data_IF_045096829896
#
_entry.id   IF_045096829896
#
_cell.length_a   1.000
_cell.length_b   1.000
_cell.length_c   1.000
_cell.angle_alpha   90.00
_cell.angle_beta   90.00
_cell.angle_gamma   90.00
#
_symmetry.space_group_name_H-M   'P 1'
#
loop_
_entity.id
_entity.type
_entity.pdbx_description
1 polymer ?
#
# COMPACT_ATOMS: atom_id res chain seq x y z
N UNK A 1 -37.88 -22.46 1.22
CA UNK A 1 -38.24 -20.74 1.00
C UNK A 1 -37.08 -20.40 1.46
N UNK A 2 -36.01 -20.22 0.56
CA UNK A 2 -34.70 -19.37 0.41
C UNK A 2 -35.31 -17.87 0.68
N UNK A 3 -34.79 -17.36 1.88
CA UNK A 3 -35.03 -15.90 2.19
C UNK A 3 -34.13 -14.73 1.41
N UNK A 4 -34.45 -14.43 0.37
CA UNK A 4 -34.00 -13.52 -0.60
C UNK A 4 -33.07 -12.25 0.13
N UNK A 5 -33.84 -11.50 1.53
CA UNK A 5 -33.53 -10.83 2.20
C UNK A 5 -32.04 -10.95 2.47
N UNK A 6 -31.53 -11.80 2.41
CA UNK A 6 -29.86 -12.06 3.60
C UNK A 6 -29.04 -11.60 2.36
N UNK A 7 -28.88 -11.44 1.45
CA UNK A 7 -28.11 -11.39 -0.15
C UNK A 7 -27.94 -9.99 -0.12
N UNK A 8 -28.70 -8.98 0.34
CA UNK A 8 -28.67 -7.83 0.23
C UNK A 8 -27.77 -6.92 1.13
N UNK A 9 -27.63 -7.35 2.37
CA UNK A 9 -27.34 -6.85 3.57
C UNK A 9 -25.71 -6.98 3.32
N UNK A 10 -25.06 -8.30 2.75
CA UNK A 10 -23.73 -8.11 2.49
C UNK A 10 -23.15 -7.75 1.33
N UNK A 11 -23.82 -6.88 0.45
CA UNK A 11 -22.81 -6.39 -0.77
C UNK A 11 -23.08 -4.52 0.06
N UNK A 12 -23.94 -4.25 0.85
CA UNK A 12 -24.28 -2.86 1.25
C UNK A 12 -23.04 -2.38 1.87
N UNK A 13 -22.49 -3.79 2.62
CA UNK A 13 -21.51 -3.38 3.57
C UNK A 13 -19.78 -3.40 2.73
N UNK A 14 -19.82 -3.79 1.91
CA UNK A 14 -18.56 -3.55 0.75
C UNK A 14 -18.32 -2.68 0.25
N UNK A 15 -19.80 -1.69 -0.09
CA UNK A 15 -19.81 -0.47 -0.84
C UNK A 15 -19.40 0.48 -0.16
N UNK A 16 -19.59 0.82 1.11
CA UNK A 16 -19.06 2.24 1.96
C UNK A 16 -17.62 2.22 2.28
N UNK A 17 -16.93 1.36 1.94
CA UNK A 17 -15.59 1.40 2.15
C UNK A 17 -15.08 1.92 0.54
N UNK A 18 -15.88 1.51 -0.49
CA UNK A 18 -15.59 2.38 -1.94
C UNK A 18 -16.10 3.22 -1.98
N UNK A 19 -16.99 3.89 -1.34
CA UNK A 19 -18.39 4.65 -1.50
C UNK A 19 -17.00 6.45 -1.57
N UNK A 20 -16.47 6.78 -0.59
CA UNK A 20 -15.60 8.02 -0.42
C UNK A 20 -14.85 8.11 -1.98
N UNK A 21 -13.84 6.79 -2.13
CA UNK A 21 -13.26 7.21 -3.32
C UNK A 21 -13.88 7.24 -4.86
N UNK A 22 -14.95 6.71 -4.76
CA UNK A 22 -16.30 6.63 -5.73
C UNK A 22 -16.44 7.79 -6.21
N UNK A 23 -15.97 9.12 -5.66
CA UNK A 23 -16.50 10.51 -6.17
C UNK A 23 -15.18 10.89 -6.37
N UNK A 24 -14.04 10.72 -6.31
CA UNK A 24 -13.09 11.53 -6.80
C UNK A 24 -12.35 11.36 -7.70
N UNK A 25 -12.02 12.53 -8.67
CA UNK A 25 -11.25 12.53 -9.93
C UNK A 25 -10.01 11.40 -9.74
N UNK A 26 -9.76 10.46 -11.25
CA UNK A 26 -8.44 9.38 -10.74
C UNK A 26 -6.90 10.72 -10.12
N UNK A 27 -7.14 11.96 -10.61
CA UNK A 27 -6.18 12.37 -9.97
C UNK A 27 -5.95 12.62 -8.74
N UNK A 28 -7.28 13.13 -7.88
CA UNK A 28 -7.23 13.52 -6.98
C UNK A 28 -6.93 12.06 -5.74
N UNK A 29 -7.64 10.42 -6.52
CA UNK A 29 -7.55 9.92 -5.75
C UNK A 29 -5.75 8.87 -5.92
N UNK A 30 -4.95 9.53 -6.84
CA UNK A 30 -3.88 9.29 -7.41
C UNK A 30 -3.15 9.97 -6.05
N UNK A 31 -3.34 11.40 -5.84
CA UNK A 31 -2.92 12.49 -5.14
C UNK A 31 -2.65 11.79 -3.36
N UNK A 32 -4.26 11.10 -3.33
CA UNK A 32 -4.15 10.94 -2.25
C UNK A 32 -3.28 9.40 -1.99
N UNK A 33 -3.27 8.73 -2.55
CA UNK A 33 -2.67 7.34 -2.77
C UNK A 33 -1.31 7.65 -2.21
N UNK A 34 -0.77 8.71 -3.34
CA UNK A 34 0.35 9.12 -3.16
C UNK A 34 0.98 9.90 -2.02
N UNK A 35 0.01 10.70 -0.95
CA UNK A 35 -0.03 10.92 0.12
C UNK A 35 0.77 9.64 1.47
N UNK A 36 -0.37 8.68 1.18
CA UNK A 36 -0.38 7.42 1.93
C UNK A 36 0.93 6.65 1.65
N UNK A 37 1.25 6.22 0.35
CA UNK A 37 2.80 5.78 -0.11
C UNK A 37 4.02 6.99 0.64
N UNK A 38 4.01 7.77 0.80
CA UNK A 38 5.15 8.71 0.66
C UNK A 38 5.25 8.64 2.87
N UNK A 39 4.19 8.66 3.44
CA UNK A 39 4.23 8.20 4.70
C UNK A 39 4.74 6.65 4.92
N UNK A 40 4.29 6.10 3.71
CA UNK A 40 4.49 4.50 4.33
C UNK A 40 5.77 4.62 3.95
N UNK A 41 6.54 5.07 2.98
CA UNK A 41 8.32 4.97 2.34
C UNK A 41 8.83 5.47 3.76
N UNK A 42 8.38 6.67 4.58
CA UNK A 42 9.05 7.28 5.73
C UNK A 42 8.92 6.23 7.15
N UNK A 43 7.95 5.60 6.78
CA UNK A 43 7.80 4.93 8.55
C UNK A 43 9.15 3.65 8.03
N UNK A 44 8.65 2.70 6.60
CA UNK A 44 9.83 2.05 6.45
C UNK A 44 11.02 2.56 6.39
N UNK A 45 11.48 3.23 5.80
CA UNK A 45 12.75 4.25 5.84
C UNK A 45 13.05 3.93 7.30
N UNK A 46 12.37 4.60 8.19
CA UNK A 46 12.87 4.82 9.82
C UNK A 46 13.18 3.45 10.01
N UNK A 47 12.47 2.34 9.63
CA UNK A 47 12.64 1.03 10.25
C UNK A 47 14.07 0.12 9.47
N UNK A 48 14.37 0.87 8.21
CA UNK A 48 15.69 0.77 7.72
C UNK A 48 16.85 1.14 8.57
N UNK A 49 16.76 2.36 8.86
CA UNK A 49 17.91 3.33 9.52
C UNK A 49 17.87 2.69 11.30
N UNK A 50 17.05 2.18 12.00
CA UNK A 50 17.02 1.56 12.92
C UNK A 50 17.30 0.26 13.43
N UNK A 51 17.87 -0.34 11.67
CA UNK A 51 18.28 -1.38 11.97
C UNK A 51 17.21 -2.76 11.89
N UNK A 52 16.17 -2.74 11.92
CA UNK A 52 14.59 -3.47 12.07
C UNK A 52 14.43 -3.99 10.76
N UNK A 53 14.46 -3.68 9.32
CA UNK A 53 14.82 -3.88 8.19
C UNK A 53 16.23 -3.81 7.90
N UNK A 54 17.10 -4.92 7.22
CA UNK A 54 18.12 -4.95 7.40
C UNK A 54 18.67 -6.06 6.30
N UNK A 55 17.78 -6.77 5.93
CA UNK A 55 18.13 -8.05 5.00
C UNK A 55 18.34 -7.45 3.48
N UNK A 56 19.63 -7.87 2.66
CA UNK A 56 19.52 -7.15 1.77
C UNK A 56 18.70 -7.57 0.16
N UNK A 57 17.94 -8.69 0.49
CA UNK A 57 17.05 -8.95 -0.75
C UNK A 57 15.85 -8.12 -0.41
N UNK A 58 15.34 -7.56 0.73
CA UNK A 58 13.97 -6.92 1.05
C UNK A 58 14.53 -5.57 1.04
N UNK A 59 15.67 -5.27 1.44
CA UNK A 59 16.10 -3.92 1.09
C UNK A 59 15.84 -3.37 -0.36
N UNK A 60 16.22 -4.11 -1.29
CA UNK A 60 16.31 -4.41 -2.61
C UNK A 60 14.82 -4.17 -3.42
N UNK A 61 14.07 -5.02 -2.55
CA UNK A 61 12.52 -5.23 -2.99
C UNK A 61 11.78 -3.86 -2.47
N UNK A 62 12.24 -3.45 -1.93
CA UNK A 62 12.27 -1.66 -1.11
C UNK A 62 12.16 -0.79 -2.02
N UNK A 63 13.14 -1.23 -2.44
CA UNK A 63 13.70 -0.24 -3.46
C UNK A 63 13.28 0.46 -4.68
N UNK A 64 12.58 -1.12 -5.26
CA UNK A 64 12.50 -1.23 -6.76
C UNK A 64 11.00 -0.67 -6.66
N UNK A 65 10.00 -1.34 -5.34
CA UNK A 65 8.65 -0.72 -5.02
C UNK A 65 8.83 0.80 -4.92
N UNK A 66 9.73 1.23 -3.87
CA UNK A 66 9.87 2.64 -3.78
C UNK A 66 9.95 3.97 -5.46
N UNK A 67 10.64 2.73 -6.02
CA UNK A 67 10.90 3.60 -7.33
C UNK A 67 9.91 3.79 -8.19
N UNK A 68 8.77 2.08 -8.42
CA UNK A 68 7.59 2.73 -9.32
C UNK A 68 6.54 3.32 -8.24
N UNK A 69 6.79 3.78 -7.16
CA UNK A 69 5.86 4.77 -6.61
C UNK A 69 6.30 5.98 -6.76
N UNK A 70 7.14 6.21 -6.53
CA UNK A 70 7.85 8.01 -7.04
C UNK A 70 6.91 8.14 -8.54
N UNK A 71 7.77 7.01 -9.41
CA UNK A 71 7.63 7.66 -10.90
C UNK A 71 5.86 7.73 -11.33
N UNK A 72 5.54 6.70 -10.76
CA UNK A 72 3.52 6.62 -10.74
C UNK A 72 2.88 8.15 -10.00
N UNK A 73 3.88 8.49 -8.81
CA UNK A 73 2.94 9.72 -8.45
C UNK A 73 3.76 10.96 -8.98
N UNK A 74 4.65 11.03 -10.22
CA UNK A 74 4.93 11.87 -10.62
C UNK A 74 4.28 11.68 -12.28
N UNK A 75 3.35 10.73 -12.64
CA UNK A 75 2.37 10.73 -13.76
C UNK A 75 1.20 11.82 -14.06
N UNK A 76 1.01 12.31 -14.79
CA UNK A 76 0.08 13.40 -14.93
C UNK A 76 -0.56 13.58 -15.97
N UNK A 77 -0.30 12.37 -17.21
CA UNK A 77 -0.96 12.12 -17.92
C UNK A 77 -2.17 11.21 -18.27
N UNK A 78 -1.88 10.01 -17.63
CA UNK A 78 -2.22 8.55 -17.43
C UNK A 78 -2.72 8.41 -15.81
N UNK A 79 -3.45 8.85 -14.84
CA UNK A 79 -3.62 8.75 -13.52
C UNK A 79 -4.32 7.52 -13.16
N UNK A 80 -5.32 6.89 -14.22
CA UNK A 80 -5.97 5.56 -14.17
C UNK A 80 -4.62 4.76 -14.16
N UNK A 81 -3.59 4.78 -15.15
CA UNK A 81 -2.17 3.59 -15.69
C UNK A 81 -1.65 3.85 -14.27
N UNK A 82 -1.27 4.93 -13.86
CA UNK A 82 -0.64 4.88 -12.46
C UNK A 82 -1.16 4.76 -11.03
N UNK A 83 -2.45 4.51 -11.11
CA UNK A 83 -3.07 3.93 -9.83
C UNK A 83 -3.16 2.32 -9.88
N UNK A 84 -2.97 1.83 -10.73
CA UNK A 84 -2.86 0.58 -11.49
C UNK A 84 -1.61 -0.44 -10.84
N UNK A 85 -0.24 0.57 -11.73
CA UNK A 85 1.33 0.48 -11.35
C UNK A 85 1.24 0.64 -9.19
N UNK A 86 0.33 1.82 -8.93
CA UNK A 86 0.53 1.74 -7.08
C UNK A 86 0.26 0.63 -7.02
N UNK A 87 -0.91 0.29 -7.26
CA UNK A 87 -1.71 -1.11 -6.28
C UNK A 87 -1.74 -2.09 -6.50
N UNK A 88 -0.15 -2.36 -7.93
CA UNK A 88 0.71 -3.41 -7.60
C UNK A 88 1.97 -3.33 -6.36
N UNK A 89 2.24 -2.21 -6.12
CA UNK A 89 3.54 -1.64 -5.23
C UNK A 89 3.55 -1.37 -4.24
N UNK A 90 2.01 -1.09 -3.60
CA UNK A 90 2.21 -0.95 -2.41
C UNK A 90 1.75 -1.62 -1.50
N UNK A 91 1.47 -3.02 -1.55
CA UNK A 91 1.13 -4.19 -0.94
C UNK A 91 2.78 -4.32 -0.06
N UNK A 92 4.19 -4.56 -1.11
CA UNK A 92 5.43 -4.42 -0.77
C UNK A 92 5.19 -3.93 0.76
N UNK A 93 5.80 -2.19 0.65
CA UNK A 93 5.97 -1.42 1.10
C UNK A 93 4.88 -1.34 2.62
N UNK A 94 3.63 -1.83 2.70
CA UNK A 94 2.64 -1.90 3.11
C UNK A 94 2.92 -3.19 4.05
N UNK A 95 3.23 -3.80 3.79
CA UNK A 95 3.80 -5.54 4.45
C UNK A 95 5.13 -5.40 5.12
N UNK A 96 6.05 -4.88 4.45
CA UNK A 96 7.26 -4.14 5.05
C UNK A 96 6.96 -3.36 6.24
N UNK A 97 6.32 -3.02 6.20
CA UNK A 97 5.57 -2.06 7.54
C UNK A 97 5.09 -2.50 8.32
N UNK A 98 4.17 -3.62 8.24
CA UNK A 98 3.28 -4.32 9.28
C UNK A 98 4.18 -5.55 9.78
N UNK A 99 5.14 -6.02 9.03
CA UNK A 99 6.30 -6.93 9.55
C UNK A 99 7.31 -5.91 10.69
N UNK A 100 7.57 -5.22 9.85
CA UNK A 100 8.53 -4.14 11.27
C UNK A 100 7.39 -4.09 12.24
N UNK A 101 6.34 -3.61 12.50
CA UNK A 101 5.31 -2.99 13.52
C UNK A 101 5.24 -4.48 14.50
N UNK A 102 5.00 -5.53 13.77
CA UNK A 102 4.49 -6.97 14.37
C UNK A 102 5.87 -7.52 15.15
N UNK A 103 6.94 -6.57 15.18
CA UNK A 103 7.91 -6.77 16.29
C UNK A 103 8.74 -8.47 15.58
N UNK A 104 9.32 -8.09 14.63
CA UNK A 104 10.88 -9.20 14.40
C UNK A 104 11.58 -9.46 15.36
N UNK A 105 12.10 -10.38 15.87
CA UNK A 105 13.14 -10.87 17.34
C UNK A 105 14.31 -10.52 16.81
N UNK A 106 14.35 -9.12 17.84
CA UNK A 106 15.79 -9.18 17.56
C UNK A 106 17.13 -9.77 17.29
N UNK A 107 17.71 -9.52 16.12
CA UNK A 107 18.79 -10.33 15.73
C UNK A 107 18.61 -11.19 14.66
N UNK A 108 17.49 -11.06 14.17
CA UNK A 108 17.05 -11.96 12.45
C UNK A 108 16.56 -10.66 11.69
N UNK A 109 16.05 -9.66 11.89
CA UNK A 109 16.02 -8.86 11.05
C UNK A 109 14.66 -9.21 10.24
N UNK A 110 13.62 -8.10 9.38
CA UNK A 110 12.61 -8.45 9.02
C UNK A 110 12.79 -8.67 7.87
N UNK A 111 11.89 -9.89 7.33
CA UNK A 111 12.05 -10.46 6.11
C UNK A 111 10.53 -11.27 5.53
N UNK A 112 10.25 -11.08 4.45
CA UNK A 112 8.88 -11.09 3.96
C UNK A 112 9.04 -11.99 2.57
N UNK A 113 7.93 -12.91 2.13
CA UNK A 113 7.98 -13.70 0.81
C UNK A 113 7.59 -13.09 -0.30
#
# INVERSE_FOLDING_TARGET
>A
MLSMGALASGVLMLAACAAPLAGLTPRDQLLIACDGMATTMGIVRNYILDGTIRHPETLTALRDASLVVEESCREEQDPGAALTRLAAHSSILLEARLVAEAGTKRGEGATWK
#
